data_IF_933590440088
#
_entry.id   IF_933590440088
#
_cell.length_a   1.000
_cell.length_b   1.000
_cell.length_c   1.000
_cell.angle_alpha   90.00
_cell.angle_beta   90.00
_cell.angle_gamma   90.00
#
_symmetry.space_group_name_H-M   'P 1'
#
loop_
_entity.id
_entity.type
_entity.pdbx_description
1 polymer ?
#
# COMPACT_ATOMS: atom_id res chain seq x y z
N UNK A 1 -5.16 18.88 2.46
CA UNK A 1 -4.79 18.85 3.55
C UNK A 1 -6.42 19.00 4.72
N UNK A 2 -6.89 20.58 4.28
CA UNK A 2 -8.02 20.76 5.12
C UNK A 2 -8.98 20.08 5.29
N UNK A 3 -9.47 18.82 4.65
CA UNK A 3 -10.74 17.68 4.61
C UNK A 3 -10.12 17.06 5.51
N UNK A 4 -9.05 17.04 6.28
CA UNK A 4 -8.96 15.98 7.52
C UNK A 4 -8.47 16.62 8.79
N UNK A 5 -8.53 18.35 8.46
CA UNK A 5 -7.73 19.74 9.64
C UNK A 5 -6.24 19.75 9.66
N UNK A 6 -5.72 18.84 8.88
CA UNK A 6 -4.57 19.22 8.75
C UNK A 6 -3.94 20.97 8.37
N UNK A 7 -3.34 21.41 9.66
CA UNK A 7 -2.73 22.97 8.69
C UNK A 7 -2.03 22.59 7.52
N UNK A 8 -1.99 23.90 6.56
CA UNK A 8 -1.59 23.80 4.99
C UNK A 8 -0.31 23.60 5.31
N UNK A 9 0.57 24.13 6.13
CA UNK A 9 1.90 24.11 6.23
C UNK A 9 2.65 22.84 6.72
N UNK A 10 1.69 21.75 7.02
CA UNK A 10 1.54 20.52 7.28
C UNK A 10 1.85 19.57 6.28
N UNK A 11 1.50 19.87 4.73
CA UNK A 11 1.52 19.18 4.02
C UNK A 11 1.96 19.58 2.63
N UNK A 12 2.14 19.33 1.87
CA UNK A 12 3.18 19.41 0.61
C UNK A 12 2.58 18.28 -0.44
N UNK A 13 2.31 19.21 -1.91
CA UNK A 13 1.67 18.23 -2.93
C UNK A 13 2.70 18.33 -4.00
N UNK A 14 3.15 17.13 -4.62
CA UNK A 14 3.72 17.42 -5.53
C UNK A 14 2.94 16.74 -7.26
N UNK A 15 1.80 16.73 -7.05
CA UNK A 15 1.07 16.44 -7.87
C UNK A 15 0.85 17.17 -9.49
N UNK A 16 1.66 18.17 -9.03
CA UNK A 16 2.00 19.52 -10.79
C UNK A 16 2.96 19.00 -10.98
N UNK A 17 3.94 18.42 -10.08
CA UNK A 17 5.30 18.24 -10.57
C UNK A 17 5.16 16.58 -11.57
N UNK A 18 3.98 15.83 -11.29
CA UNK A 18 3.80 14.44 -11.49
C UNK A 18 2.99 14.43 -12.78
N UNK A 19 1.87 15.66 -13.08
CA UNK A 19 1.04 15.61 -14.18
C UNK A 19 1.60 14.80 -15.74
N UNK A 20 2.88 15.25 -16.26
CA UNK A 20 3.32 14.76 -17.27
C UNK A 20 3.62 13.23 -17.02
N UNK A 21 3.92 12.68 -16.35
CA UNK A 21 3.75 10.95 -15.55
C UNK A 21 2.46 10.85 -15.71
N UNK A 22 2.07 11.39 -14.94
CA UNK A 22 0.20 10.62 -14.90
C UNK A 22 -0.26 10.80 -16.43
N UNK A 23 -0.29 11.44 -17.35
CA UNK A 23 -0.49 12.04 -18.78
C UNK A 23 -0.20 10.58 -19.20
N UNK A 24 1.42 10.36 -18.91
CA UNK A 24 2.07 9.38 -19.87
C UNK A 24 1.34 7.92 -19.64
N UNK A 25 1.31 7.85 -18.28
CA UNK A 25 0.49 6.69 -17.73
C UNK A 25 -0.69 6.27 -17.76
N UNK A 26 -1.63 7.44 -18.41
CA UNK A 26 -3.28 7.45 -19.12
C UNK A 26 -2.86 6.87 -20.26
N UNK A 27 -2.39 7.25 -21.78
CA UNK A 27 -1.77 6.99 -23.27
C UNK A 27 -1.13 5.93 -23.27
N UNK A 28 -0.25 5.16 -21.90
CA UNK A 28 0.34 4.28 -22.27
C UNK A 28 -0.14 2.99 -20.80
N UNK A 29 -1.53 2.76 -20.68
CA UNK A 29 -2.07 1.88 -19.38
C UNK A 29 -1.25 0.93 -19.22
N UNK A 30 -0.88 0.15 -20.42
CA UNK A 30 -0.92 -1.30 -20.12
C UNK A 30 1.04 -1.36 -19.72
N UNK A 31 1.75 -0.30 -20.39
CA UNK A 31 3.28 -0.80 -20.09
C UNK A 31 3.29 -0.30 -18.38
N UNK A 32 3.69 -1.44 -18.05
CA UNK A 32 4.46 -1.43 -16.68
C UNK A 32 5.73 -0.38 -16.68
N UNK A 33 6.65 -0.81 -17.58
CA UNK A 33 8.04 0.00 -17.53
C UNK A 33 7.21 1.86 -17.14
N UNK A 34 6.61 2.43 -17.51
CA UNK A 34 5.95 3.71 -17.50
C UNK A 34 5.46 3.97 -16.30
N UNK A 35 4.26 2.85 -15.73
CA UNK A 35 4.86 2.67 -13.97
C UNK A 35 5.78 3.03 -13.41
N UNK A 36 6.62 1.96 -13.42
CA UNK A 36 7.62 2.10 -12.92
C UNK A 36 8.32 3.83 -12.78
N UNK A 37 8.22 3.96 -13.87
CA UNK A 37 9.15 5.05 -13.96
C UNK A 37 8.12 6.27 -13.11
N UNK A 38 6.71 6.59 -13.52
CA UNK A 38 6.19 7.29 -12.73
C UNK A 38 6.50 6.97 -10.96
N UNK A 39 6.34 5.52 -10.85
CA UNK A 39 7.11 5.26 -9.28
C UNK A 39 8.34 5.81 -8.60
N UNK A 40 9.23 5.88 -8.99
CA UNK A 40 10.48 6.00 -9.30
C UNK A 40 10.38 7.79 -9.23
N UNK A 41 9.95 8.27 -10.28
CA UNK A 41 10.29 9.77 -10.05
C UNK A 41 9.48 9.92 -9.05
N UNK A 42 8.29 10.01 -8.69
CA UNK A 42 7.73 10.40 -7.63
C UNK A 42 8.26 10.06 -6.14
N UNK A 43 9.12 8.48 -5.85
CA UNK A 43 9.88 8.47 -5.07
C UNK A 43 11.39 9.55 -4.81
N UNK A 44 12.02 9.53 -6.14
CA UNK A 44 12.71 10.88 -5.82
C UNK A 44 12.84 12.06 -5.70
N UNK A 45 11.96 12.41 -6.34
CA UNK A 45 11.03 14.16 -5.84
C UNK A 45 10.75 13.79 -4.34
N UNK A 46 9.92 12.83 -4.11
CA UNK A 46 10.03 13.02 -2.53
C UNK A 46 10.90 12.93 -1.71
N UNK A 47 12.37 12.25 -2.12
CA UNK A 47 13.26 11.75 -1.53
C UNK A 47 14.15 13.75 -1.03
N UNK A 48 13.94 14.44 -2.53
CA UNK A 48 14.56 15.63 -2.63
C UNK A 48 13.56 16.85 -1.87
N UNK A 49 12.36 17.16 -1.79
CA UNK A 49 12.00 17.82 -0.95
C UNK A 49 11.51 17.55 0.31
N UNK A 50 11.59 16.12 0.99
CA UNK A 50 11.53 15.79 2.11
C UNK A 50 12.51 16.50 3.09
N UNK A 51 12.18 17.48 4.14
CA UNK A 51 12.73 18.08 5.47
C UNK A 51 13.33 16.81 6.18
N UNK A 52 13.81 17.17 7.03
CA UNK A 52 14.82 16.33 8.16
C UNK A 52 13.46 15.96 8.85
N UNK A 53 13.46 14.77 9.50
CA UNK A 53 11.87 14.17 10.50
C UNK A 53 12.86 13.38 11.23
N UNK A 54 11.88 13.29 12.33
CA UNK A 54 12.55 12.09 13.41
C UNK A 54 12.10 10.79 13.16
N UNK A 55 10.56 10.83 12.51
CA UNK A 55 10.21 9.54 12.01
C UNK A 55 9.61 9.37 10.70
N UNK A 56 9.74 8.81 9.76
CA UNK A 56 9.20 8.82 8.53
C UNK A 56 8.24 7.66 8.31
N UNK A 57 6.97 7.72 7.40
CA UNK A 57 5.70 6.86 7.93
C UNK A 57 5.72 6.75 5.96
N UNK A 58 5.32 5.48 5.57
CA UNK A 58 5.53 5.59 4.18
C UNK A 58 4.77 3.96 3.90
N UNK A 59 4.17 4.07 2.63
CA UNK A 59 3.36 2.50 1.97
C UNK A 59 4.46 2.19 1.27
N UNK A 60 5.09 0.09 2.27
CA UNK A 60 5.69 -0.62 1.62
C UNK A 60 5.24 -0.73 0.26
N UNK A 61 6.88 -0.73 -0.87
CA UNK A 61 6.77 -0.87 -2.61
C UNK A 61 6.71 0.56 -3.32
N UNK A 62 6.19 1.18 -2.08
CA UNK A 62 6.09 2.66 -2.94
C UNK A 62 6.94 3.32 -2.87
N UNK A 63 7.94 3.36 -2.03
CA UNK A 63 8.96 4.37 -1.67
C UNK A 63 9.75 3.78 -1.13
N UNK A 64 11.15 3.63 -1.64
CA UNK A 64 12.44 3.13 -1.13
C UNK A 64 13.62 4.05 -0.95
N UNK A 65 13.59 5.24 -1.64
CA UNK A 65 14.52 6.04 -1.73
C UNK A 65 14.39 7.29 -1.19
N UNK A 66 13.00 7.53 -0.73
CA UNK A 66 12.79 8.91 0.25
C UNK A 66 13.16 8.34 1.78
N UNK A 67 12.58 7.35 2.05
CA UNK A 67 12.63 6.70 3.44
C UNK A 67 14.17 6.12 3.44
N UNK A 68 14.70 6.01 2.63
CA UNK A 68 16.13 5.27 2.64
C UNK A 68 17.05 6.84 3.11
N UNK A 69 16.74 7.52 2.50
CA UNK A 69 17.27 9.13 2.53
C UNK A 69 17.58 9.42 3.91
N UNK A 70 16.01 9.25 4.33
CA UNK A 70 15.72 9.84 5.69
C UNK A 70 16.41 8.74 6.77
N UNK A 71 16.51 7.67 6.40
CA UNK A 71 17.04 7.00 7.33
C UNK A 71 18.67 6.95 7.69
N UNK A 72 18.89 7.59 6.94
CA UNK A 72 20.50 8.11 6.65
C UNK A 72 20.90 9.09 7.58
N UNK A 73 19.66 10.14 7.45
CA UNK A 73 19.89 11.54 8.36
C UNK A 73 19.56 10.85 9.57
N UNK A 74 19.08 10.22 10.02
CA UNK A 74 18.91 9.82 11.44
C UNK A 74 17.17 9.36 11.91
N UNK A 75 16.65 9.74 10.71
CA UNK A 75 14.85 9.18 11.54
C UNK A 75 14.73 7.57 11.56
N UNK A 76 13.80 7.26 12.09
CA UNK A 76 13.05 5.95 12.27
C UNK A 76 12.48 5.74 11.02
N UNK A 77 11.94 4.71 10.30
CA UNK A 77 11.40 4.38 9.21
C UNK A 77 10.15 3.25 9.66
N UNK A 78 9.14 3.59 9.95
CA UNK A 78 7.96 2.58 9.61
C UNK A 78 7.18 2.43 8.26
N UNK A 79 7.16 1.42 8.08
CA UNK A 79 6.23 0.90 7.10
C UNK A 79 5.30 0.75 7.00
N UNK A 80 3.75 1.00 6.36
CA UNK A 80 2.91 0.33 6.25
C UNK A 80 2.55 -0.76 5.65
N UNK A 81 1.77 -1.78 5.96
CA UNK A 81 1.52 -2.89 4.88
C UNK A 81 0.22 -3.48 5.05
N UNK A 82 -0.53 -3.03 3.89
CA UNK A 82 -2.47 -3.14 4.25
C UNK A 82 -2.31 -4.87 3.95
N UNK A 83 -1.37 -5.38 3.10
CA UNK A 83 -1.60 -6.66 2.57
C UNK A 83 -0.59 -7.61 3.15
N UNK A 84 -0.78 -9.25 2.73
CA UNK A 84 0.02 -9.54 2.96
C UNK A 84 1.69 -9.89 2.70
N UNK A 85 2.58 -10.76 3.05
CA UNK A 85 3.99 -10.60 3.14
C UNK A 85 4.29 -10.62 1.08
N UNK A 86 4.76 -9.64 0.49
CA UNK A 86 5.00 -10.09 -0.68
C UNK A 86 5.01 -11.33 -1.55
N UNK A 87 5.93 -12.14 -1.36
CA UNK A 87 6.18 -13.51 -1.63
C UNK A 87 4.98 -14.26 -1.22
N UNK A 88 4.33 -14.35 -0.19
CA UNK A 88 2.88 -15.14 -0.13
C UNK A 88 1.81 -14.22 -0.52
N UNK A 89 1.67 -12.88 -0.58
CA UNK A 89 0.95 -12.81 -1.85
C UNK A 89 0.93 -13.29 -3.40
N UNK A 90 2.50 -13.21 -3.44
CA UNK A 90 2.69 -13.21 -5.08
C UNK A 90 2.15 -14.85 -4.99
N UNK A 91 2.44 -15.56 -3.94
CA UNK A 91 1.93 -17.23 -4.06
C UNK A 91 0.49 -17.57 -4.30
N UNK A 92 -0.29 -16.67 -3.30
CA UNK A 92 -1.87 -16.33 -4.06
C UNK A 92 -2.37 -16.20 -4.82
N UNK A 93 -1.19 -15.08 -5.33
CA UNK A 93 -1.94 -14.98 -6.81
C UNK A 93 -2.22 -15.88 -8.22
N UNK A 94 -0.76 -16.50 -7.90
CA UNK A 94 -0.01 -17.28 -8.81
C UNK A 94 -0.81 -18.70 -8.39
N UNK A 95 -1.44 -19.08 -7.64
CA UNK A 95 -2.33 -19.94 -7.57
C UNK A 95 -3.73 -19.88 -8.12
N UNK A 96 -3.93 -19.02 -8.55
CA UNK A 96 -5.45 -18.53 -9.30
C UNK A 96 -4.99 -18.90 -10.43
N UNK A 97 -6.06 -19.89 -11.27
CA UNK A 97 -5.96 -19.83 -12.78
C UNK A 97 -5.75 -19.26 -13.64
N UNK A 98 -4.62 -18.63 -14.51
CA UNK A 98 -4.87 -17.75 -15.48
C UNK A 98 -5.98 -17.16 -15.89
N UNK A 99 -6.78 -18.02 -16.08
CA UNK A 99 -8.24 -17.88 -17.01
C UNK A 99 -9.21 -16.78 -16.43
N UNK A 100 -8.85 -16.60 -15.20
CA UNK A 100 -9.64 -15.79 -14.24
C UNK A 100 -9.06 -14.92 -14.10
N UNK A 101 -8.27 -14.12 -15.04
CA UNK A 101 -8.35 -12.94 -15.20
C UNK A 101 -7.35 -12.06 -14.15
N UNK A 102 -6.49 -12.67 -13.51
CA UNK A 102 -5.64 -12.24 -12.24
C UNK A 102 -4.46 -12.46 -12.70
N UNK A 103 -4.03 -10.73 -12.64
CA UNK A 103 -2.41 -10.73 -13.13
C UNK A 103 -1.49 -11.17 -11.86
N UNK A 104 -0.37 -12.01 -12.15
CA UNK A 104 0.74 -12.14 -11.60
C UNK A 104 0.90 -10.95 -10.88
N UNK A 105 2.09 -11.02 -9.81
CA UNK A 105 2.96 -9.34 -9.38
C UNK A 105 4.08 -10.08 -9.87
N UNK A 106 4.75 -8.48 -10.79
CA UNK A 106 5.66 -8.49 -11.33
C UNK A 106 6.58 -8.44 -10.49
N UNK A 107 8.17 -8.91 -10.57
CA UNK A 107 9.28 -9.52 -9.93
C UNK A 107 9.86 -7.84 -9.19
N UNK A 108 10.05 -7.24 -10.67
CA UNK A 108 10.18 -5.78 -9.53
C UNK A 108 9.56 -4.97 -9.02
N UNK A 109 8.12 -5.40 -8.49
CA UNK A 109 7.21 -4.80 -7.61
C UNK A 109 7.80 -5.79 -6.21
N UNK A 110 8.07 -7.32 -6.30
CA UNK A 110 8.34 -7.97 -5.23
C UNK A 110 10.04 -7.27 -4.61
N UNK A 111 10.72 -7.19 -5.32
CA UNK A 111 11.90 -6.84 -5.50
C UNK A 111 11.94 -5.80 -4.54
N UNK A 112 11.69 -4.09 -4.83
CA UNK A 112 10.98 -3.41 -4.88
C UNK A 112 10.25 -3.58 -3.32
N UNK A 113 9.52 -4.32 -2.94
CA UNK A 113 8.36 -4.19 -1.81
C UNK A 113 9.56 -4.99 -0.80
N UNK A 114 10.35 -5.98 -0.73
CA UNK A 114 11.35 -6.74 -0.34
C UNK A 114 12.62 -5.80 0.14
N UNK A 115 12.53 -5.11 -0.67
CA UNK A 115 13.50 -3.99 -0.40
C UNK A 115 13.39 -2.17 1.04
N UNK A 116 12.03 -2.44 0.42
CA UNK A 116 11.34 -1.68 1.55
C UNK A 116 11.21 -2.55 2.92
N UNK A 117 11.29 -3.64 2.97
CA UNK A 117 11.41 -4.30 4.01
C UNK A 117 12.47 -4.04 5.02
N UNK A 118 13.60 -4.69 4.27
CA UNK A 118 15.21 -4.48 4.59
C UNK A 118 15.24 -2.97 5.10
N UNK A 119 14.83 -1.63 4.63
CA UNK A 119 15.03 -0.59 5.35
C UNK A 119 13.83 -0.31 6.41
N UNK A 120 13.16 -1.19 6.31
CA UNK A 120 12.58 -0.79 7.59
C UNK A 120 12.94 -0.82 8.96
N UNK A 121 12.78 0.17 9.87
CA UNK A 121 12.92 -0.59 11.67
C UNK A 121 11.85 -0.89 12.06
N UNK A 122 10.27 -0.76 11.40
CA UNK A 122 9.01 -0.99 11.55
C UNK A 122 8.55 -1.35 10.24
N UNK A 123 7.88 -2.32 10.64
CA UNK A 123 6.50 -2.24 9.52
C UNK A 123 4.92 -2.69 10.81
N UNK A 124 4.04 -1.85 10.07
CA UNK A 124 2.65 -1.57 11.04
C UNK A 124 2.01 -2.71 9.83
N UNK A 125 0.98 -3.74 10.40
CA UNK A 125 0.13 -4.40 9.90
C UNK A 125 -1.11 -4.63 10.08
N UNK A 126 -1.96 -4.33 8.96
CA UNK A 126 -3.10 -4.24 9.32
C UNK A 126 -4.28 -5.33 10.41
N UNK A 127 -3.61 -6.55 10.15
CA UNK A 127 -4.33 -7.81 11.04
C UNK A 127 -3.00 -8.60 10.98
N UNK A 128 -3.75 -9.61 12.22
CA UNK A 128 -3.21 -10.76 12.83
C UNK A 128 -3.06 -12.07 11.71
N UNK A 129 -3.84 -12.10 10.43
CA UNK A 129 -3.62 -12.43 9.16
C UNK A 129 -2.16 -12.02 8.28
N UNK A 130 -2.14 -10.51 8.26
CA UNK A 130 -1.28 -10.35 7.70
C UNK A 130 0.42 -10.71 8.86
N UNK A 131 0.40 -10.75 10.07
CA UNK A 131 1.77 -10.84 10.76
C UNK A 131 1.85 -12.13 10.46
N UNK A 132 1.19 -13.10 10.41
CA UNK A 132 1.53 -14.69 9.82
C UNK A 132 2.05 -15.04 8.47
N UNK A 133 1.49 -13.92 7.45
CA UNK A 133 2.33 -14.46 6.39
C UNK A 133 3.84 -13.58 6.67
N UNK A 134 3.97 -12.65 7.37
CA UNK A 134 5.18 -12.57 7.66
C UNK A 134 6.28 -13.16 8.40
N UNK A 135 5.90 -14.11 9.20
CA UNK A 135 6.44 -15.54 10.37
C UNK A 135 6.64 -16.21 9.30
N UNK A 136 5.43 -17.01 8.34
CA UNK A 136 5.71 -17.65 7.16
C UNK A 136 7.32 -17.63 6.15
N UNK A 137 7.80 -16.28 6.34
CA UNK A 137 9.17 -15.98 5.79
C UNK A 137 9.99 -15.49 6.60
N UNK A 138 10.31 -16.07 7.94
CA UNK A 138 11.17 -15.56 8.81
C UNK A 138 11.55 -13.97 8.96
N UNK A 139 10.46 -13.25 8.67
CA UNK A 139 10.45 -11.81 8.88
C UNK A 139 10.96 -11.65 10.71
N UNK A 140 11.32 -10.77 11.09
CA UNK A 140 11.76 -10.62 12.24
C UNK A 140 10.55 -9.90 13.48
N UNK A 141 9.65 -10.66 13.84
CA UNK A 141 8.95 -10.58 14.87
C UNK A 141 8.89 -8.95 15.45
N UNK A 142 10.01 -8.57 16.34
CA UNK A 142 10.03 -7.58 16.81
C UNK A 142 9.67 -6.18 16.14
N UNK A 143 9.91 -6.41 14.68
CA UNK A 143 9.72 -5.17 13.72
C UNK A 143 8.66 -5.22 13.41
N UNK A 144 7.88 -5.97 13.76
CA UNK A 144 6.04 -5.71 13.19
C UNK A 144 5.62 -5.45 14.32
N UNK A 145 4.22 -4.92 14.32
CA UNK A 145 3.29 -4.13 14.89
C UNK A 145 1.91 -4.08 14.39
N UNK A 146 0.85 -5.02 15.25
CA UNK A 146 -0.45 -4.75 14.33
C UNK A 146 -1.34 -3.04 14.67
N UNK A 147 -1.66 -2.72 13.66
CA UNK A 147 -2.02 -1.26 13.76
C UNK A 147 -3.43 -1.53 12.44
N UNK A 148 -4.98 -1.81 13.57
CA UNK A 148 -5.74 -2.83 12.41
C UNK A 148 -6.15 -0.60 12.01
N UNK A 149 -6.80 -0.81 10.69
CA UNK A 149 -7.61 0.61 10.14
C UNK A 149 -9.11 0.77 11.17
N UNK A 150 -9.06 1.70 11.41
CA UNK A 150 -10.18 2.35 12.23
C UNK A 150 -10.94 2.68 11.07
N UNK A 151 -12.30 3.00 11.79
CA UNK A 151 -13.84 3.42 11.26
C UNK A 151 -14.14 4.42 12.06
N UNK A 152 -14.48 5.24 11.39
CA UNK A 152 -15.48 6.47 12.15
C UNK A 152 -17.09 5.98 12.61
N UNK A 153 -17.40 5.26 13.74
CA UNK A 153 -18.31 4.20 14.41
C UNK A 153 -19.92 5.44 14.42
N UNK A 154 -20.05 6.62 14.05
CA UNK A 154 -20.58 7.67 14.18
C UNK A 154 -21.86 7.17 12.45
N UNK A 155 -21.08 6.78 11.70
CA UNK A 155 -21.06 6.95 10.20
C UNK A 155 -21.78 5.02 10.36
N UNK A 156 -21.77 4.45 10.89
CA UNK A 156 -21.72 3.00 10.45
C UNK A 156 -22.52 1.96 12.02
N UNK A 157 -24.00 2.66 12.10
CA UNK A 157 -24.84 2.01 13.21
C UNK A 157 -26.02 1.27 12.53
N UNK A 158 -26.16 -0.09 12.95
CA UNK A 158 -27.28 -1.07 12.36
C UNK A 158 -28.94 0.13 12.35
N UNK A 159 -29.47 0.25 11.61
CA UNK A 159 -30.83 0.58 11.45
C UNK A 159 -31.69 -0.62 11.31
N UNK A 160 -32.52 -1.02 12.58
CA UNK A 160 -33.30 -2.31 13.12
C UNK A 160 -34.63 -1.87 12.39
N UNK A 161 -35.04 -0.72 12.16
CA UNK A 161 -35.78 -0.02 11.28
C UNK A 161 -36.37 -0.41 9.85
N UNK A 162 -34.99 -0.10 9.44
CA UNK A 162 -35.21 -0.46 8.05
C UNK A 162 -35.42 -1.88 7.31
N UNK A 163 -36.19 -2.21 6.30
CA UNK A 163 -36.30 -3.44 5.51
C UNK A 163 -35.10 -3.60 5.15
N UNK A 164 -34.83 -4.79 5.13
CA UNK A 164 -33.64 -5.25 3.87
C UNK A 164 -34.21 -5.73 2.73
N UNK A 165 -33.67 -4.97 1.52
CA UNK A 165 -34.00 -5.60 0.20
C UNK A 165 -32.77 -6.41 -0.04
N UNK A 166 -31.98 -7.09 0.33
CA UNK A 166 -30.63 -7.90 -0.04
C UNK A 166 -30.34 -8.89 1.02
N UNK A 167 -30.10 -10.08 0.91
CA UNK A 167 -29.80 -10.75 1.84
C UNK A 167 -27.84 -10.57 2.37
N UNK A 168 -27.78 -10.54 0.82
CA UNK A 168 -25.99 -10.07 1.00
C UNK A 168 -25.47 -9.17 -0.23
N UNK A 169 -24.67 -8.38 0.28
CA UNK A 169 -23.87 -7.31 -0.71
C UNK A 169 -22.26 -7.38 -0.59
N UNK A 170 -21.64 -7.13 -2.29
CA UNK A 170 -20.44 -7.20 -2.49
C UNK A 170 -20.45 -5.69 -2.58
N UNK A 171 -19.37 -5.53 -1.87
CA UNK A 171 -19.01 -4.10 -2.31
C UNK A 171 -17.57 -3.98 -2.54
N UNK A 172 -17.01 -3.46 -3.73
CA UNK A 172 -15.01 -3.67 -4.40
C UNK A 172 -15.50 -3.88 -5.65
N UNK A 173 -14.23 -4.05 -6.39
CA UNK A 173 -14.47 -4.87 -7.90
C UNK A 173 -14.42 -6.26 -7.69
N UNK A 174 -15.71 -6.38 -8.83
CA UNK A 174 -15.78 -8.04 -9.17
C UNK A 174 -14.63 -8.40 -9.41
N UNK A 175 -13.90 -9.55 -9.06
CA UNK A 175 -12.96 -10.68 -8.94
C UNK A 175 -12.54 -11.42 -8.71
N UNK A 176 -12.01 -12.89 -8.67
CA UNK A 176 -11.74 -13.95 -7.82
C UNK A 176 -10.59 -13.71 -6.94
N UNK A 177 -10.08 -12.95 -7.30
CA UNK A 177 -8.88 -12.30 -5.96
C UNK A 177 -9.87 -11.75 -4.32
N UNK A 178 -11.74 -11.06 -4.91
CA UNK A 178 -12.30 -10.34 -4.00
C UNK A 178 -13.02 -11.94 -3.63
N UNK A 179 -13.35 -12.66 -4.60
CA UNK A 179 -14.14 -13.86 -4.15
C UNK A 179 -15.59 -14.07 -4.99
N UNK A 180 -15.52 -13.12 -6.11
CA UNK A 180 -16.59 -13.21 -6.92
C UNK A 180 -17.40 -14.51 -7.05
N UNK A 181 -16.45 -15.47 -7.47
CA UNK A 181 -17.02 -17.08 -7.43
C UNK A 181 -17.64 -17.76 -6.28
N UNK A 182 -17.84 -16.98 -5.02
CA UNK A 182 -18.53 -17.46 -3.89
C UNK A 182 -19.78 -16.87 -3.62
N UNK A 183 -20.46 -16.12 -4.62
CA UNK A 183 -21.62 -15.37 -4.10
C UNK A 183 -22.07 -15.81 -5.65
#
# INVERSE_FOLDING_TARGET
AMRFGLPKHCSASIFVLMLPFLALCRIFNRSQQIKRLRINVQDYITAWIMRKSDVVIAMSGDFVYAPRRAKKKGALVIYERGSKHILEQKRVMESIPSNKGVKPIPDVNVKRELESYVIADYIAIASKHVYESFMIHNYPKEKLFVNPYGVELSDFYPDMTRQRNYDVIMIGGWSYRKGCDLI
#
